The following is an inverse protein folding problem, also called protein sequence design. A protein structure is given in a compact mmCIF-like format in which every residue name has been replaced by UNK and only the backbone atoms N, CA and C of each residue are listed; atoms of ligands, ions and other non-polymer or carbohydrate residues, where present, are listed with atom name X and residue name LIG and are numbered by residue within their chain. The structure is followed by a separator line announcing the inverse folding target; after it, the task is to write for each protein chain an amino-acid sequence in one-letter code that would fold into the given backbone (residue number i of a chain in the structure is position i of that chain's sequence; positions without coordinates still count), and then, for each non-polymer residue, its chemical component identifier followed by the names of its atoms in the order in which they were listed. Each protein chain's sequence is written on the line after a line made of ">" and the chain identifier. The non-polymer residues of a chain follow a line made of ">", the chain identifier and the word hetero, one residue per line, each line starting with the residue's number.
data_IF_512132197854
#
_entry.id   IF_512132197854
#
_cell.length_a   1.000
_cell.length_b   1.000
_cell.length_c   1.000
_cell.angle_alpha   90.00
_cell.angle_beta   90.00
_cell.angle_gamma   90.00
#
_symmetry.space_group_name_H-M   'P 1'
#
loop_
_entity.id
_entity.type
_entity.pdbx_description
1 polymer ?
#
# COMPACT_ATOMS: atom_id res chain seq x y z
N UNK A 1 -2.94 4.80 -5.37
CA UNK A 1 -2.68 2.86 -4.83
C UNK A 1 -0.73 3.19 -5.19
N UNK A 2 0.03 2.44 -4.43
CA UNK A 2 1.48 1.80 -5.50
C UNK A 2 1.42 0.00 -5.58
N UNK A 3 1.93 0.12 -5.95
CA UNK A 3 2.37 -1.79 -6.69
C UNK A 3 3.88 -1.67 -6.76
N UNK A 4 3.99 -2.58 -6.12
CA UNK A 4 5.82 -2.73 -6.15
C UNK A 4 6.34 -4.00 -6.68
N UNK A 5 7.61 -4.23 -7.10
CA UNK A 5 8.18 -5.31 -7.67
C UNK A 5 7.49 -5.69 -8.72
N UNK A 6 7.28 -4.57 -10.11
CA UNK A 6 7.11 -4.95 -11.15
C UNK A 6 7.97 -4.68 -12.12
N UNK A 7 8.12 -5.94 -12.72
CA UNK A 7 8.81 -6.55 -14.12
C UNK A 7 8.50 -5.37 -14.98
N UNK A 8 9.31 -5.28 -16.33
CA UNK A 8 9.20 -4.44 -17.61
C UNK A 8 7.68 -5.06 -18.18
N UNK A 9 7.78 -5.79 -18.43
CA UNK A 9 6.65 -6.74 -18.90
C UNK A 9 5.18 -6.26 -18.22
N UNK A 10 5.31 -6.29 -16.94
CA UNK A 10 4.38 -6.46 -16.42
C UNK A 10 3.70 -4.49 -16.36
N UNK A 11 4.85 -3.91 -16.46
CA UNK A 11 4.86 -2.11 -16.62
C UNK A 11 4.24 -1.93 -17.85
N UNK A 12 4.73 -2.94 -18.94
CA UNK A 12 3.84 -2.46 -19.68
C UNK A 12 2.37 -2.93 -20.48
N UNK A 13 2.11 -3.87 -19.64
CA UNK A 13 0.73 -3.95 -19.67
C UNK A 13 -0.52 -2.84 -18.61
N UNK A 14 0.41 -2.93 -17.28
CA UNK A 14 -0.06 -1.89 -16.73
C UNK A 14 -0.11 -0.20 -17.37
N UNK A 15 0.26 0.46 -18.40
CA UNK A 15 0.52 1.15 -19.08
C UNK A 15 -0.46 1.35 -20.16
N UNK A 16 -0.87 0.09 -20.69
CA UNK A 16 -1.92 -0.37 -21.42
C UNK A 16 -3.82 -0.53 -21.00
N UNK A 17 -3.38 -0.64 -19.51
CA UNK A 17 -4.43 -0.47 -18.92
C UNK A 17 -4.44 -1.95 -18.42
N UNK A 18 -3.99 -2.94 -19.05
CA UNK A 18 -4.45 -4.51 -18.50
C UNK A 18 -4.00 -4.57 -17.33
N UNK A 19 -4.59 -4.43 -16.19
CA UNK A 19 -4.37 -5.00 -14.78
C UNK A 19 -5.27 -6.17 -14.07
N UNK A 20 -5.72 -6.72 -15.04
CA UNK A 20 -6.74 -7.88 -14.09
C UNK A 20 -5.72 -9.07 -13.88
N UNK A 21 -4.60 -9.09 -14.48
CA UNK A 21 -3.06 -10.01 -14.18
C UNK A 21 -2.86 -9.38 -12.59
N UNK A 22 -3.18 -8.63 -12.29
CA UNK A 22 -3.01 -7.93 -10.43
C UNK A 22 -3.60 -8.50 -9.24
N UNK A 23 -5.34 -8.82 -10.29
CA UNK A 23 -6.12 -9.39 -8.78
C UNK A 23 -6.49 -10.81 -9.73
N UNK A 24 -6.35 -11.01 -10.71
CA UNK A 24 -7.25 -12.56 -10.99
C UNK A 24 -8.42 -12.73 -10.74
N UNK A 25 -9.09 -13.71 -10.22
CA UNK A 25 -10.23 -13.76 -9.84
C UNK A 25 -10.61 -13.17 -8.60
N UNK A 26 -9.79 -12.66 -7.98
CA UNK A 26 -10.56 -11.58 -6.72
C UNK A 26 -10.85 -10.28 -7.43
N UNK A 27 -11.39 -10.38 -8.78
CA UNK A 27 -11.72 -8.87 -9.28
C UNK A 27 -12.95 -8.45 -9.05
N UNK A 28 -13.77 -8.75 -8.14
CA UNK A 28 -14.70 -8.31 -7.11
C UNK A 28 -15.95 -7.21 -8.00
N UNK A 29 -16.05 -6.76 -9.34
CA UNK A 29 -16.16 -5.70 -9.60
C UNK A 29 -15.62 -4.76 -9.58
N UNK A 30 -14.29 -4.69 -9.41
CA UNK A 30 -13.13 -3.69 -9.28
C UNK A 30 -13.58 -2.44 -10.33
N UNK A 31 -13.09 -1.48 -10.15
CA UNK A 31 -12.86 -0.65 -11.41
C UNK A 31 -11.54 -1.03 -11.82
N UNK A 32 -11.10 -0.59 -13.28
CA UNK A 32 -10.02 -0.38 -13.49
C UNK A 32 -8.93 0.78 -12.64
N UNK A 33 -8.12 0.38 -12.11
CA UNK A 33 -6.99 1.44 -11.59
C UNK A 33 -6.47 1.99 -12.90
N UNK A 34 -5.80 3.23 -13.00
CA UNK A 34 -5.40 4.23 -13.82
C UNK A 34 -3.78 3.92 -14.00
N UNK A 35 -3.11 4.15 -14.64
CA UNK A 35 -1.94 4.42 -14.46
C UNK A 35 -1.55 5.93 -14.40
N UNK A 36 -0.84 6.68 -13.84
CA UNK A 36 -0.48 7.78 -13.16
C UNK A 36 1.57 7.85 -13.74
N UNK A 37 1.77 7.13 -13.26
CA UNK A 37 3.83 7.12 -12.93
C UNK A 37 4.17 6.06 -12.38
N UNK A 38 5.16 6.06 -12.50
CA UNK A 38 6.59 4.74 -12.40
C UNK A 38 7.73 4.86 -12.33
N UNK A 39 8.84 4.15 -11.39
CA UNK A 39 9.83 4.65 -11.25
C UNK A 39 10.87 3.28 -10.76
N UNK A 40 12.04 3.15 -11.02
CA UNK A 40 12.84 2.03 -10.68
C UNK A 40 13.00 2.23 -9.42
N UNK A 41 12.75 0.86 -8.43
CA UNK A 41 12.88 1.45 -6.94
C UNK A 41 14.90 1.15 -6.70
N UNK A 42 15.51 0.51 -7.51
CA UNK A 42 16.28 0.43 -7.05
C UNK A 42 16.74 -1.11 -8.86
N UNK A 43 18.44 -1.66 -8.76
CA UNK A 43 18.79 -2.95 -9.96
C UNK A 43 17.77 -3.87 -9.84
N UNK A 44 17.53 -4.40 -8.72
CA UNK A 44 17.19 -5.45 -8.13
C UNK A 44 15.56 -5.56 -7.88
N UNK A 45 14.83 -4.35 -6.85
CA UNK A 45 14.08 -3.85 -6.62
C UNK A 45 12.44 -3.94 -7.21
N UNK A 46 12.79 -3.90 -9.14
CA UNK A 46 11.74 -3.68 -9.86
C UNK A 46 11.35 -2.37 -10.04
N UNK A 47 10.25 -2.27 -10.47
CA UNK A 47 9.30 -0.98 -11.10
C UNK A 47 8.34 -1.04 -9.73
N UNK A 48 8.76 0.36 -9.38
CA UNK A 48 7.37 1.22 -8.63
C UNK A 48 6.45 1.55 -9.56
N UNK A 49 5.25 1.84 -9.77
CA UNK A 49 4.01 1.96 -9.94
C UNK A 49 2.64 2.71 -9.63
N UNK A 50 2.86 3.78 -9.80
CA UNK A 50 1.30 4.53 -8.93
C UNK A 50 0.07 4.81 -9.92
N UNK A 51 -0.56 3.86 -8.92
CA UNK A 51 -2.06 3.73 -9.93
C UNK A 51 -3.04 5.05 -9.30
N UNK A 52 -3.86 5.18 -9.78
CA UNK A 52 -5.05 6.09 -9.18
C UNK A 52 -6.36 4.90 -9.38
N UNK A 53 -7.06 4.86 -8.38
CA UNK A 53 -7.47 3.96 -8.08
C UNK A 53 -8.86 4.56 -6.68
N UNK A 54 -10.45 4.55 -7.35
CA UNK A 54 -11.65 4.95 -6.83
C UNK A 54 -11.63 4.72 -5.16
N UNK A 55 -12.03 5.84 -4.46
CA UNK A 55 -12.01 5.86 -3.54
C UNK A 55 -12.58 4.75 -2.53
N UNK A 56 -13.77 4.35 -2.54
CA UNK A 56 -14.17 2.77 -2.06
C UNK A 56 -13.27 1.62 -2.55
N UNK A 57 -12.50 1.98 -3.22
CA UNK A 57 -12.25 0.43 -3.98
C UNK A 57 -10.58 0.50 -3.14
N UNK A 58 -10.32 1.36 -2.73
CA UNK A 58 -8.50 1.30 -2.25
C UNK A 58 -8.56 0.54 -1.31
N UNK A 59 -9.15 -0.33 -0.28
CA UNK A 59 -9.30 -1.03 0.86
C UNK A 59 -9.78 -2.52 -0.35
N UNK A 60 -10.35 -2.73 -0.88
CA UNK A 60 -9.97 -3.96 -2.01
C UNK A 60 -8.56 -4.49 -2.37
N UNK A 61 -8.08 -3.24 -2.56
CA UNK A 61 -6.55 -3.44 -3.31
C UNK A 61 -5.52 -3.41 -2.29
N UNK A 62 -5.51 -3.08 -1.13
CA UNK A 62 -4.67 -3.00 0.22
C UNK A 62 -5.13 -4.54 0.71
N UNK A 63 -6.23 -5.19 0.49
CA UNK A 63 -6.92 -6.03 0.75
C UNK A 63 -5.86 -8.00 0.07
N UNK A 64 -5.44 -7.43 -1.48
CA UNK A 64 -4.90 -8.23 -2.20
C UNK A 64 -3.30 -8.39 -1.50
N UNK A 65 -2.75 -7.42 -0.84
CA UNK A 65 -1.35 -7.68 -0.70
C UNK A 65 0.05 -7.73 -0.96
N UNK A 66 0.19 -9.04 -1.40
CA UNK A 66 1.18 -9.89 -2.24
C UNK A 66 0.38 -10.64 -2.95
N UNK A 67 0.37 -9.96 -4.37
CA UNK A 67 -0.09 -11.22 -5.25
C UNK A 67 0.17 -10.82 -6.82
N UNK A 68 0.54 -12.17 -7.85
CA UNK A 68 1.25 -11.85 -8.62
C UNK A 68 3.01 -11.54 -8.83
N UNK A 69 3.57 -11.37 -7.79
CA UNK A 69 4.79 -11.37 -8.14
C UNK A 69 5.02 -9.68 -7.30
N UNK A 70 4.03 -8.90 -7.27
CA UNK A 70 4.02 -7.71 -6.88
C UNK A 70 3.33 -7.24 -5.30
N UNK A 71 3.40 -6.04 -4.45
CA UNK A 71 2.77 -5.87 -3.85
C UNK A 71 2.00 -4.73 -3.91
N UNK A 72 0.88 -4.66 -3.33
CA UNK A 72 -0.12 -3.31 -3.30
C UNK A 72 -0.08 -2.56 -2.14
N UNK A 73 0.31 -1.44 -1.67
CA UNK A 73 0.29 -0.50 -0.63
C UNK A 73 -0.23 0.90 -1.47
N UNK A 74 -0.88 1.42 0.31
CA UNK A 74 -0.88 2.89 -0.07
C UNK A 74 -0.25 3.73 -0.71
N UNK A 75 -0.30 4.49 -1.47
CA UNK A 75 0.62 4.92 -1.76
C UNK A 75 0.78 6.32 -0.53
N UNK A 76 1.69 6.66 -0.63
CA UNK A 76 2.32 7.91 0.41
C UNK A 76 3.03 9.31 -0.05
N UNK A 77 3.05 9.98 -0.07
CA UNK A 77 3.18 11.23 -0.07
C UNK A 77 4.58 12.01 0.37
N UNK A 78 5.39 12.78 -0.37
CA UNK A 78 6.42 13.15 0.46
C UNK A 78 6.61 13.11 2.26
N UNK A 79 5.62 13.73 2.51
CA UNK A 79 4.76 14.34 3.66
C UNK A 79 4.73 13.25 4.41
N UNK A 80 3.81 12.44 4.45
CA UNK A 80 3.23 11.17 4.78
C UNK A 80 4.47 10.34 4.62
N UNK A 81 5.44 10.24 3.55
CA UNK A 81 5.96 9.45 4.27
C UNK A 81 7.19 9.90 5.70
N UNK A 82 7.68 10.63 5.51
CA UNK A 82 8.46 11.70 6.46
C UNK A 82 7.70 11.26 7.78
N UNK A 83 6.41 11.78 7.80
CA UNK A 83 5.65 11.44 9.40
C UNK A 83 5.84 10.20 9.59
N UNK A 84 5.48 8.89 8.99
CA UNK A 84 5.54 6.96 9.01
C UNK A 84 7.46 7.64 9.58
N UNK A 85 8.20 8.47 8.62
CA UNK A 85 9.75 7.70 9.48
C UNK A 85 10.16 8.01 10.83
N UNK A 86 8.85 9.33 11.34
CA UNK A 86 8.90 9.96 13.16
C UNK A 86 8.29 9.09 13.39
N UNK A 87 7.57 8.56 13.39
CA UNK A 87 6.50 7.53 14.07
C UNK A 87 6.71 6.07 14.02
N UNK A 88 8.22 5.67 13.19
CA UNK A 88 8.42 4.46 13.13
C UNK A 88 8.85 3.75 14.76
N UNK A 89 9.91 4.57 15.38
CA UNK A 89 9.76 4.28 16.68
C UNK A 89 8.89 4.34 17.46
N UNK A 90 8.15 4.93 17.33
CA UNK A 90 6.95 5.04 18.46
C UNK A 90 6.23 3.84 17.66
N UNK A 91 6.06 3.35 17.00
CA UNK A 91 5.24 2.42 15.90
C UNK A 91 6.20 0.98 16.97
N UNK A 92 7.42 0.82 16.70
CA UNK A 92 7.70 -0.01 17.63
C UNK A 92 8.15 -0.25 19.08
N UNK A 93 8.12 1.13 19.51
CA UNK A 93 8.18 0.96 21.19
C UNK A 93 6.73 0.28 21.63
N UNK A 94 5.26 0.35 20.51
CA UNK A 94 4.00 -0.26 21.06
C UNK A 94 4.61 -1.78 20.65
N UNK A 95 4.72 -1.97 19.55
CA UNK A 95 5.12 -3.41 19.16
C UNK A 95 6.08 -4.60 20.37
N UNK A 96 6.72 -3.63 21.02
CA UNK A 96 7.78 -4.30 21.70
C UNK A 96 7.05 -4.08 22.99
N UNK A 97 5.89 -3.25 23.40
CA UNK A 97 5.38 -2.95 24.68
C UNK A 97 4.18 -4.80 24.80
N UNK A 98 4.43 -5.14 23.28
CA UNK A 98 3.15 -6.37 23.20
C UNK A 98 1.80 -5.58 22.58
N UNK A 99 1.78 -4.71 22.17
CA UNK A 99 0.43 -4.14 21.17
C UNK A 99 0.69 -4.74 19.69
N UNK A 100 -0.58 -4.52 19.71
CA UNK A 100 -0.36 -5.00 17.72
C UNK A 100 -0.66 -3.65 17.20
N UNK A 101 0.39 -2.88 17.11
CA UNK A 101 -0.06 -1.70 16.30
C UNK A 101 -0.39 -1.57 14.23
N UNK A 102 -0.89 -0.54 13.97
CA UNK A 102 -1.07 -0.95 12.52
C UNK A 102 -1.05 0.32 12.17
N UNK A 103 -0.61 0.66 11.03
CA UNK A 103 -0.74 1.92 10.30
C UNK A 103 -2.61 2.61 9.81
N UNK A 104 -2.35 3.37 9.94
CA UNK A 104 -4.28 3.89 9.72
C UNK A 104 -4.14 5.22 9.13
N UNK A 105 -4.57 5.13 8.08
CA UNK A 105 -4.39 6.08 7.06
C UNK A 105 -3.67 6.49 6.46
N UNK A 106 -3.02 7.82 6.06
CA UNK A 106 -1.43 8.33 6.13
C UNK A 106 -0.59 7.71 6.68
N UNK A 107 -0.46 8.48 8.40
CA UNK A 107 0.45 8.00 8.95
C UNK A 107 0.49 7.67 10.20
N UNK A 108 -1.56 7.72 10.90
CA UNK A 108 -1.61 7.45 12.46
C UNK A 108 -1.31 6.21 12.49
N UNK A 109 -1.52 5.78 13.80
CA UNK A 109 -0.57 4.55 14.46
C UNK A 109 -2.16 4.23 15.34
N UNK A 110 -2.89 3.02 15.06
CA UNK A 110 -3.93 2.22 15.63
C UNK A 110 -3.13 1.05 16.60
N UNK A 111 -4.22 0.76 17.52
CA UNK A 111 -3.13 -0.57 18.35
C UNK A 111 -4.91 -0.78 19.51
N UNK A 112 -4.28 -1.71 19.94
CA UNK A 112 -5.35 -2.58 20.80
C UNK A 112 -4.55 -2.66 22.02
N UNK A 113 -5.62 -2.30 23.22
CA UNK A 113 -4.80 -2.20 24.50
C UNK A 113 -6.03 -2.21 25.44
N UNK A 114 -6.07 -3.29 26.50
CA UNK A 114 -6.86 -3.22 27.19
C UNK A 114 -8.37 -4.08 26.40
N UNK A 115 -8.38 -4.64 24.89
CA UNK A 115 -9.58 -4.76 24.59
C UNK A 115 -10.06 -3.12 23.63
N UNK A 116 -9.66 -2.12 23.73
CA UNK A 116 -9.79 -1.35 23.38
C UNK A 116 -9.18 -0.88 22.19
N UNK A 117 -9.82 -0.08 21.12
CA UNK A 117 -9.01 0.09 20.01
C UNK A 117 -8.78 1.79 20.18
N UNK A 118 -7.14 1.77 20.22
CA UNK A 118 -7.16 3.27 20.25
C UNK A 118 -6.26 3.92 19.17
N UNK A 119 -6.57 5.10 18.85
CA UNK A 119 -6.01 5.51 17.68
C UNK A 119 -4.90 6.55 18.27
N UNK A 120 -3.64 6.58 17.84
CA UNK A 120 -2.53 7.64 18.90
C UNK A 120 -2.85 8.97 17.79
N UNK A 121 -3.68 9.45 18.96
CA UNK A 121 -4.12 11.37 18.51
C UNK A 121 -2.45 11.62 18.53
N UNK A 122 -2.23 13.10 17.88
CA UNK A 122 -1.29 13.89 17.62
C UNK A 122 -2.05 15.27 18.43
#
# INVERSE_FOLDING_TARGET
>A
MIVKGVNPEQLEKLKAGDWKWLVGDDDMGLHPPQYIRSWKASKDAGWKVVLNVEMGQRWAFTKLGKKAGVVWAPYLSGPEMQLRKQRTELFRSLKEEGYSPKWHGSAGIRYIKDGETLDYKF
#
